data_IF_222007053855
#
_entry.id   IF_222007053855
#
_cell.length_a   1.000
_cell.length_b   1.000
_cell.length_c   1.000
_cell.angle_alpha   90.00
_cell.angle_beta   90.00
_cell.angle_gamma   90.00
#
_symmetry.space_group_name_H-M   'P 1'
#
loop_
_entity.id
_entity.type
_entity.pdbx_description
1 polymer ?
#
# COMPACT_ATOMS: atom_id res chain seq x y z
N UNK A 1 6.93 -30.19 20.62
CA UNK A 1 6.12 -29.62 21.36
C UNK A 1 6.35 -28.15 20.15
N UNK A 2 5.49 -28.10 19.77
CA UNK A 2 4.72 -26.76 19.26
C UNK A 2 6.05 -25.42 19.56
N UNK A 3 6.31 -24.91 18.21
CA UNK A 3 6.51 -23.38 18.39
C UNK A 3 5.73 -22.59 17.47
N UNK A 4 4.22 -22.89 17.59
CA UNK A 4 3.67 -22.33 16.42
C UNK A 4 3.91 -20.46 16.79
N UNK A 5 4.66 -19.77 15.96
CA UNK A 5 4.89 -18.49 15.87
C UNK A 5 3.79 -17.46 15.53
N UNK A 6 3.25 -16.85 16.88
CA UNK A 6 2.12 -15.80 16.62
C UNK A 6 2.53 -14.28 16.04
N UNK A 7 2.75 -14.26 14.74
CA UNK A 7 2.85 -13.12 13.85
C UNK A 7 1.29 -12.30 14.73
N UNK A 8 2.56 -11.18 14.89
CA UNK A 8 1.22 -10.00 15.96
C UNK A 8 1.14 -8.99 15.02
N UNK A 9 -0.17 -9.22 14.50
CA UNK A 9 -0.56 -8.12 13.70
C UNK A 9 -0.79 -6.35 14.68
N UNK A 10 -0.09 -5.66 14.37
CA UNK A 10 -0.52 -4.31 14.80
C UNK A 10 -1.07 -3.61 13.51
N UNK A 11 -2.19 -2.75 14.14
CA UNK A 11 -2.94 -1.84 13.56
C UNK A 11 -2.22 0.09 13.96
N UNK A 12 -1.21 0.37 13.41
CA UNK A 12 -0.72 1.78 13.43
C UNK A 12 -1.48 2.64 13.08
N UNK A 13 -2.89 3.08 14.22
CA UNK A 13 -3.08 4.24 13.01
C UNK A 13 -2.56 5.77 13.59
N UNK A 14 -1.74 6.29 12.19
CA UNK A 14 -1.73 7.73 12.13
C UNK A 14 -2.82 8.70 11.68
N UNK A 15 -3.56 9.26 12.12
CA UNK A 15 -4.68 9.80 11.41
C UNK A 15 -3.95 11.03 11.19
N UNK A 16 -3.93 11.41 9.93
CA UNK A 16 -3.59 12.95 9.63
C UNK A 16 -4.94 13.34 8.70
N UNK A 17 -5.36 14.25 9.34
CA UNK A 17 -6.73 14.52 8.86
C UNK A 17 -6.49 15.70 7.92
N UNK A 18 -6.38 15.12 6.67
CA UNK A 18 -6.43 16.24 5.12
C UNK A 18 -8.22 16.23 5.28
N UNK A 19 -8.48 17.52 4.30
CA UNK A 19 -9.90 17.79 4.30
C UNK A 19 -10.89 16.96 3.97
N UNK A 20 -11.96 16.50 4.95
CA UNK A 20 -12.78 15.06 4.63
C UNK A 20 -13.77 15.93 3.61
N UNK A 21 -13.13 14.52 2.09
CA UNK A 21 -13.98 14.69 1.23
C UNK A 21 -15.05 13.42 1.86
N UNK A 22 -16.57 13.19 1.39
CA UNK A 22 -17.59 12.89 2.08
C UNK A 22 -17.52 11.37 2.59
N UNK A 23 -16.87 10.54 1.55
CA UNK A 23 -16.53 9.73 1.91
C UNK A 23 -15.14 8.16 1.82
N UNK A 24 -13.91 9.26 1.46
CA UNK A 24 -12.56 9.04 2.21
C UNK A 24 -12.47 9.38 3.44
N UNK A 25 -11.48 8.27 4.04
CA UNK A 25 -11.44 8.64 5.58
C UNK A 25 -9.81 8.93 5.91
N UNK A 26 -9.17 8.52 5.14
CA UNK A 26 -7.81 8.47 5.30
C UNK A 26 -6.88 7.67 4.70
N UNK A 27 -5.60 7.10 4.92
CA UNK A 27 -4.62 5.74 4.81
C UNK A 27 -4.28 5.34 6.15
N UNK A 28 -4.18 3.73 6.01
CA UNK A 28 -3.86 3.16 7.44
C UNK A 28 -3.24 1.99 6.92
N UNK A 29 -2.30 1.45 8.08
CA UNK A 29 -1.22 0.13 7.35
C UNK A 29 -1.35 -0.82 8.59
N UNK A 30 -1.64 -2.45 8.35
CA UNK A 30 -1.83 -3.12 9.18
C UNK A 30 0.32 -3.72 8.52
N UNK A 31 0.58 -3.60 9.71
CA UNK A 31 2.09 -4.41 10.00
C UNK A 31 2.30 -5.53 10.65
N UNK A 32 2.90 -6.35 10.00
CA UNK A 32 3.49 -7.65 10.65
C UNK A 32 4.73 -7.75 10.87
N UNK A 33 5.66 -8.24 11.71
CA UNK A 33 6.62 -8.57 11.88
C UNK A 33 6.63 -10.14 11.01
N UNK A 34 8.15 -10.20 10.37
CA UNK A 34 8.30 -11.53 9.25
C UNK A 34 9.15 -12.26 10.34
N UNK A 35 9.80 -12.05 11.45
CA UNK A 35 10.49 -12.75 12.29
C UNK A 35 11.95 -13.12 12.07
N UNK A 36 12.52 -12.32 11.18
CA UNK A 36 13.88 -12.27 10.84
C UNK A 36 14.43 -10.86 10.79
N UNK A 37 13.92 -10.41 11.40
CA UNK A 37 14.52 -8.66 11.45
C UNK A 37 13.91 -8.17 10.56
N UNK A 38 12.96 -8.00 9.90
CA UNK A 38 12.45 -7.52 8.75
C UNK A 38 10.67 -7.17 8.67
N UNK A 39 10.23 -6.70 8.65
CA UNK A 39 8.92 -6.23 8.96
C UNK A 39 7.88 -5.65 7.61
N UNK A 40 6.86 -6.06 7.17
CA UNK A 40 5.75 -5.83 6.47
C UNK A 40 4.29 -4.70 6.50
N UNK A 41 4.71 -3.89 5.90
CA UNK A 41 3.42 -2.67 5.74
C UNK A 41 2.18 -2.84 4.69
N UNK A 42 1.42 -3.29 4.55
CA UNK A 42 0.29 -3.28 3.67
C UNK A 42 -0.54 -1.79 4.18
N UNK A 43 -0.52 -0.60 3.27
CA UNK A 43 -1.34 0.43 3.46
C UNK A 43 -2.63 -0.24 2.57
N UNK A 44 -3.57 0.74 3.21
CA UNK A 44 -4.97 1.03 2.85
C UNK A 44 -5.49 2.52 2.55
N UNK A 45 -5.84 2.86 1.65
CA UNK A 45 -6.88 3.78 1.79
C UNK A 45 -8.11 3.51 2.45
N UNK A 46 -8.99 4.17 3.47
CA UNK A 46 -10.35 3.82 4.20
C UNK A 46 -11.28 5.01 3.36
N UNK A 47 -12.67 4.46 3.55
CA UNK A 47 -14.13 4.83 3.14
C UNK A 47 -14.96 4.50 4.06
N UNK A 48 -15.64 5.24 3.58
CA UNK A 48 -17.37 5.38 4.84
C UNK A 48 -17.93 4.34 4.23
N UNK A 49 -18.15 3.75 2.75
CA UNK A 49 -19.38 2.47 2.31
C UNK A 49 -18.93 1.90 1.33
N UNK A 50 -19.21 0.81 1.83
CA UNK A 50 -18.34 -0.41 0.57
C UNK A 50 -18.60 -0.17 -0.50
N UNK A 51 -19.41 0.86 -1.23
CA UNK A 51 -19.51 0.95 -2.47
C UNK A 51 -18.48 1.79 -2.87
N UNK A 52 -17.80 2.51 -2.01
CA UNK A 52 -16.63 3.60 -2.28
C UNK A 52 -15.37 2.95 -3.13
N UNK A 53 -14.95 3.73 -4.03
CA UNK A 53 -14.02 3.15 -4.81
C UNK A 53 -12.86 3.79 -5.03
N UNK A 54 -11.61 2.96 -5.05
CA UNK A 54 -10.22 3.45 -5.09
C UNK A 54 -9.96 2.91 -6.99
N UNK A 55 -9.87 4.37 -7.41
CA UNK A 55 -9.51 4.09 -9.08
C UNK A 55 -8.39 4.16 -9.44
N UNK A 56 -7.83 5.01 -8.88
CA UNK A 56 -6.17 5.57 -9.31
C UNK A 56 -5.63 6.09 -8.44
N UNK A 57 -4.19 5.72 -8.03
CA UNK A 57 -2.93 6.02 -7.51
C UNK A 57 -2.35 7.27 -8.14
N UNK A 58 -1.95 8.49 -7.92
CA UNK A 58 -1.30 9.32 -9.22
C UNK A 58 -0.65 10.42 -8.59
N UNK A 59 0.67 11.26 -9.13
CA UNK A 59 1.28 12.22 -9.19
C UNK A 59 1.11 12.87 -10.13
N UNK A 60 0.45 14.52 -10.15
CA UNK A 60 0.95 15.26 -11.52
C UNK A 60 1.81 16.43 -10.97
N UNK A 61 2.22 17.15 -11.76
CA UNK A 61 2.87 18.01 -11.98
C UNK A 61 2.93 19.27 -10.59
N UNK A 62 1.54 19.36 -10.36
CA UNK A 62 1.85 19.91 -8.72
C UNK A 62 1.18 19.13 -7.84
N UNK A 63 1.18 18.16 -7.55
CA UNK A 63 0.86 17.19 -6.70
C UNK A 63 1.98 15.67 -7.06
N UNK A 64 3.25 15.71 -6.25
CA UNK A 64 3.86 14.88 -6.65
C UNK A 64 3.67 13.50 -5.64
N UNK A 65 4.10 12.34 -6.41
CA UNK A 65 3.40 11.12 -5.80
C UNK A 65 4.70 10.67 -5.24
N UNK A 66 5.41 10.55 -3.90
CA UNK A 66 6.19 9.34 -3.31
C UNK A 66 6.08 8.29 -2.35
N UNK A 67 6.76 7.53 -2.49
CA UNK A 67 6.69 6.23 -1.24
C UNK A 67 8.59 6.02 -1.03
N UNK A 68 8.44 6.35 -0.27
CA UNK A 68 10.12 5.67 0.48
C UNK A 68 10.19 5.45 1.79
N UNK A 69 11.58 4.72 2.09
CA UNK A 69 11.81 4.31 3.55
C UNK A 69 12.72 4.76 3.89
N UNK A 70 13.28 4.73 5.39
CA UNK A 70 14.83 5.36 5.38
C UNK A 70 15.56 4.39 5.44
N UNK A 71 15.36 2.69 5.37
CA UNK A 71 16.23 1.92 4.93
C UNK A 71 16.34 1.29 3.64
N UNK A 72 16.34 0.27 2.71
CA UNK A 72 15.63 -0.05 1.50
C UNK A 72 13.82 -1.31 2.03
N UNK A 73 13.57 -0.88 0.39
CA UNK A 73 12.34 -2.46 0.59
C UNK A 73 13.22 -3.64 -0.28
N UNK A 74 12.57 -4.39 0.67
CA UNK A 74 12.53 -5.98 0.20
C UNK A 74 12.13 -5.83 -1.34
N UNK A 75 12.68 -6.79 -2.20
CA UNK A 75 12.64 -7.01 -3.77
C UNK A 75 12.85 -8.60 -3.70
N UNK A 76 11.89 -9.13 -4.74
CA UNK A 76 12.36 -10.41 -4.82
C UNK A 76 12.40 -10.84 -6.07
N UNK A 77 13.37 -11.70 -6.31
CA UNK A 77 13.99 -11.54 -8.15
C UNK A 77 12.35 -12.17 -8.99
N UNK A 78 11.46 -12.99 -8.21
CA UNK A 78 10.24 -13.94 -9.22
C UNK A 78 8.98 -12.94 -8.94
N UNK A 79 9.46 -11.49 -8.07
CA UNK A 79 8.41 -10.24 -8.00
C UNK A 79 8.44 -9.65 -8.73
N UNK A 80 7.68 -8.13 -8.80
CA UNK A 80 8.03 -6.99 -9.43
C UNK A 80 7.71 -6.27 -8.53
N UNK A 81 7.19 -4.81 -9.51
CA UNK A 81 6.55 -3.51 -8.76
C UNK A 81 5.40 -3.40 -9.00
N UNK A 82 4.49 -4.55 -8.96
CA UNK A 82 3.37 -4.56 -8.79
C UNK A 82 2.59 -5.75 -8.59
N UNK A 83 1.52 -6.02 -7.95
CA UNK A 83 0.44 -7.32 -7.34
C UNK A 83 0.43 -8.19 -8.45
N UNK A 84 0.88 -7.49 -9.94
CA UNK A 84 0.75 -8.46 -11.20
C UNK A 84 1.47 -9.43 -11.33
N UNK A 85 2.56 -9.23 -10.57
CA UNK A 85 3.86 -10.08 -10.79
C UNK A 85 4.14 -10.69 -9.52
N UNK A 86 3.42 -11.20 -8.97
CA UNK A 86 3.08 -11.75 -7.72
C UNK A 86 1.86 -13.33 -8.21
N UNK A 87 3.00 -14.20 -8.70
CA UNK A 87 2.11 -15.54 -8.79
C UNK A 87 1.95 -16.55 -7.17
N UNK A 88 0.55 -16.54 -6.87
CA UNK A 88 0.71 -17.52 -5.13
C UNK A 88 1.17 -19.29 -5.56
N UNK A 89 0.80 -19.78 -6.87
CA UNK A 89 1.59 -21.12 -7.33
C UNK A 89 3.06 -20.84 -6.49
N UNK A 90 3.46 -19.89 -6.54
CA UNK A 90 5.08 -20.27 -6.14
C UNK A 90 5.36 -19.53 -4.78
N UNK A 91 4.62 -19.31 -3.68
CA UNK A 91 4.97 -18.82 -2.81
C UNK A 91 5.04 -20.12 -1.88
N UNK A 92 4.63 -21.39 -2.04
CA UNK A 92 4.96 -22.75 -1.49
C UNK A 92 6.56 -22.89 -1.43
N UNK A 93 6.98 -22.51 -2.39
CA UNK A 93 8.53 -23.23 -2.95
C UNK A 93 9.19 -21.82 -2.42
N UNK A 94 8.94 -20.89 -2.80
CA UNK A 94 9.59 -19.75 -2.63
C UNK A 94 8.82 -18.43 -1.52
N UNK A 95 8.76 -19.00 0.01
CA UNK A 95 7.86 -17.86 0.65
C UNK A 95 8.61 -16.31 0.80
N UNK A 96 9.85 -16.28 0.70
CA UNK A 96 10.39 -15.09 0.70
C UNK A 96 9.59 -14.02 -0.32
N UNK A 97 8.66 -14.73 -1.45
CA UNK A 97 7.86 -13.97 -2.41
C UNK A 97 6.73 -13.63 -1.96
N UNK A 98 6.86 -13.83 -1.06
CA UNK A 98 5.55 -12.68 -0.08
C UNK A 98 5.63 -12.05 0.71
N UNK A 99 6.98 -11.95 0.74
CA UNK A 99 7.67 -10.46 1.65
C UNK A 99 7.86 -9.44 0.33
N UNK A 100 7.55 -9.67 -0.90
CA UNK A 100 8.06 -8.76 -2.01
C UNK A 100 7.61 -7.29 -2.02
N UNK A 101 7.85 -6.01 -2.33
CA UNK A 101 7.21 -4.56 -2.19
C UNK A 101 6.80 -4.51 -3.45
N UNK A 102 5.35 -4.17 -3.51
CA UNK A 102 4.54 -3.77 -4.45
C UNK A 102 3.91 -2.90 -4.55
N UNK A 103 3.01 -1.90 -5.59
CA UNK A 103 1.77 -1.12 -5.28
C UNK A 103 0.28 -1.77 -5.92
N UNK A 104 -1.02 -1.36 -5.61
CA UNK A 104 -1.97 -2.25 -5.62
C UNK A 104 -2.83 -1.60 -6.04
N UNK A 105 -4.18 -1.95 -6.59
CA UNK A 105 -5.74 -1.24 -6.18
C UNK A 105 -6.01 -2.57 -5.67
N UNK A 106 -6.19 -2.85 -4.45
CA UNK A 106 -7.40 -4.07 -3.98
C UNK A 106 -6.86 -5.65 -3.53
N UNK A 107 -6.17 -5.20 -5.04
CA UNK A 107 -5.55 -7.18 -4.91
C UNK A 107 -3.69 -7.85 -4.36
N UNK A 108 -3.72 -8.62 -4.06
CA UNK A 108 -2.15 -9.02 -3.77
C UNK A 108 -1.89 -9.70 -4.64
N UNK A 109 -2.33 -10.27 -5.97
CA UNK A 109 -1.45 -11.05 -6.40
C UNK A 109 -2.09 -10.92 -8.11
N UNK A 110 -1.66 -11.90 -9.13
CA UNK A 110 -1.88 -11.89 -9.99
C UNK A 110 -3.50 -12.35 -10.86
N UNK A 111 -4.14 -12.67 -9.34
CA UNK A 111 -5.17 -14.01 -9.88
C UNK A 111 -6.40 -12.70 -9.99
N UNK A 112 -7.06 -12.60 -10.95
CA UNK A 112 -8.20 -11.71 -11.83
C UNK A 112 -7.67 -9.63 -11.13
N UNK A 113 -6.33 -9.64 -11.51
CA UNK A 113 -5.72 -8.41 -11.11
C UNK A 113 -5.90 -7.83 -13.29
N UNK A 114 -6.85 -6.55 -13.07
CA UNK A 114 -6.72 -6.01 -13.90
C UNK A 114 -5.81 -4.33 -13.78
N UNK A 115 -5.01 -4.80 -12.75
CA UNK A 115 -4.16 -3.39 -12.29
C UNK A 115 -3.53 -2.92 -13.92
N UNK A 116 -3.45 -1.77 -14.02
CA UNK A 116 -2.56 -0.95 -14.72
C UNK A 116 -1.77 0.28 -14.28
N UNK A 117 -0.47 0.50 -15.03
CA UNK A 117 -0.07 1.60 -14.84
C UNK A 117 0.68 2.42 -15.71
N UNK A 118 0.99 3.83 -15.56
CA UNK A 118 1.56 4.40 -17.15
C UNK A 118 2.37 5.38 -16.73
N UNK A 119 3.85 6.38 -16.82
CA UNK A 119 4.27 7.51 -16.40
C UNK A 119 4.93 7.34 -15.16
N UNK A 120 4.91 5.49 -14.61
CA UNK A 120 6.09 5.53 -13.72
C UNK A 120 7.49 5.15 -13.83
N UNK A 121 8.07 5.05 -13.43
CA UNK A 121 9.62 4.67 -13.49
C UNK A 121 9.88 3.47 -12.00
N UNK A 122 9.47 2.26 -12.17
CA UNK A 122 9.52 1.20 -10.67
C UNK A 122 11.30 0.73 -10.86
N UNK A 123 12.75 1.31 -11.92
CA UNK A 123 13.65 0.55 -11.53
C UNK A 123 14.84 0.88 -10.45
N UNK A 124 13.65 2.43 -10.04
CA UNK A 124 14.58 2.59 -8.41
C UNK A 124 13.91 1.56 -7.44
N UNK A 125 12.46 1.72 -7.47
CA UNK A 125 11.57 0.75 -6.62
C UNK A 125 12.18 -0.99 -6.82
N UNK A 126 12.36 -1.41 -7.83
CA UNK A 126 13.19 -2.81 -8.43
C UNK A 126 14.37 -3.04 -7.53
N UNK A 127 15.15 -1.95 -7.54
CA UNK A 127 16.18 -2.13 -6.80
C UNK A 127 16.59 -1.42 -5.46
N UNK A 128 15.58 -1.85 -4.47
CA UNK A 128 14.84 -1.21 -3.40
C UNK A 128 14.76 0.09 -2.58
N UNK A 129 14.92 1.17 -3.80
CA UNK A 129 14.75 2.38 -3.62
C UNK A 129 13.08 2.98 -3.66
N UNK A 130 13.43 4.28 -3.90
CA UNK A 130 12.10 4.86 -3.42
C UNK A 130 11.22 4.86 -4.58
N UNK A 131 9.99 4.96 -4.64
CA UNK A 131 8.67 5.62 -5.87
C UNK A 131 8.79 6.91 -5.76
N UNK A 132 8.80 7.83 -7.12
CA UNK A 132 8.61 8.92 -7.37
C UNK A 132 7.60 9.33 -8.49
N UNK A 133 7.01 9.82 -9.06
CA UNK A 133 6.63 10.45 -10.22
C UNK A 133 5.80 11.95 -9.75
N UNK A 134 5.78 12.90 -10.78
CA UNK A 134 5.08 14.11 -11.09
C UNK A 134 4.42 13.83 -12.13
N UNK A 135 4.10 12.49 -13.38
CA UNK A 135 3.21 12.32 -14.11
C UNK A 135 3.20 11.58 -14.80
N UNK A 136 2.25 10.10 -13.58
CA UNK A 136 2.30 8.69 -13.25
C UNK A 136 1.07 8.36 -12.53
N UNK A 137 0.56 7.32 -12.57
CA UNK A 137 -0.33 6.44 -11.90
C UNK A 137 -0.76 5.11 -12.38
N UNK A 138 -0.89 4.20 -11.23
CA UNK A 138 -1.29 3.20 -11.06
C UNK A 138 -3.07 2.85 -10.84
N UNK A 139 -3.86 2.21 -11.48
CA UNK A 139 -4.90 2.49 -11.69
C UNK A 139 -6.00 1.17 -11.84
N UNK A 140 -6.89 0.76 -11.90
CA UNK A 140 -7.82 -0.02 -12.29
C UNK A 140 -9.33 0.58 -12.66
N UNK A 141 -9.76 -0.11 -13.24
CA UNK A 141 -10.94 0.82 -14.05
C UNK A 141 -12.52 0.66 -13.23
N UNK A 142 -13.21 1.35 -13.23
CA UNK A 142 -14.36 1.33 -12.49
C UNK A 142 -15.51 0.19 -12.71
N UNK A 143 -15.12 -0.16 -13.22
CA UNK A 143 -15.92 -1.50 -13.67
C UNK A 143 -15.29 -3.17 -13.44
N UNK A 144 -14.07 -2.56 -12.60
CA UNK A 144 -13.47 -4.03 -11.97
C UNK A 144 -13.40 -4.13 -10.67
N UNK A 145 -13.87 -5.68 -10.27
CA UNK A 145 -14.46 -5.15 -8.38
C UNK A 145 -13.11 -4.78 -7.34
N UNK A 146 -12.02 -5.10 -7.94
CA UNK A 146 -10.92 -4.82 -7.20
C UNK A 146 -10.83 -3.26 -6.48
N UNK A 147 -11.40 -2.40 -6.98
CA UNK A 147 -11.59 -1.10 -6.66
C UNK A 147 -12.59 -0.43 -5.59
N UNK A 148 -13.52 -1.73 -5.30
CA UNK A 148 -13.99 -1.91 -4.29
C UNK A 148 -14.15 -1.76 -2.83
N UNK A 149 -14.11 -0.86 -1.71
CA UNK A 149 -13.82 -0.74 -0.42
C UNK A 149 -14.46 -2.11 0.07
N UNK A 150 -15.39 -2.59 -0.20
CA UNK A 150 -16.35 -3.86 0.12
C UNK A 150 -16.37 -3.74 1.92
N UNK A 151 -16.79 -5.06 2.26
CA UNK A 151 -16.74 -5.17 3.69
C UNK A 151 -15.37 -4.68 4.52
N UNK A 152 -14.65 -4.52 4.27
CA UNK A 152 -14.00 -4.27 4.68
C UNK A 152 -13.32 -2.38 5.29
N UNK A 153 -14.38 -1.67 3.94
CA UNK A 153 -14.21 -0.12 3.98
C UNK A 153 -13.06 0.31 3.62
N UNK A 154 -12.59 -0.58 3.10
CA UNK A 154 -10.94 -0.40 2.66
C UNK A 154 -10.64 -0.67 1.37
N UNK A 155 -9.67 0.03 0.80
CA UNK A 155 -8.79 -0.66 -0.76
C UNK A 155 -7.58 -0.56 -0.43
N UNK A 156 -6.60 -1.97 -0.67
CA UNK A 156 -4.74 -2.26 -0.42
C UNK A 156 -4.38 -1.10 -1.63
N UNK A 157 -3.17 -0.35 -1.07
CA UNK A 157 -2.84 0.37 -2.08
C UNK A 157 -1.16 -0.17 -2.25
N UNK A 158 -0.70 -0.87 -1.78
CA UNK A 158 0.22 -1.50 -2.12
C UNK A 158 0.74 -2.14 0.07
N UNK A 159 1.81 -3.22 -0.60
CA UNK A 159 2.42 -3.59 0.14
C UNK A 159 4.09 -3.15 0.20
N UNK A 160 4.71 -2.93 1.64
CA UNK A 160 5.89 -2.77 1.13
C UNK A 160 6.70 -3.50 2.50
N UNK A 161 8.15 -4.33 2.48
CA UNK A 161 8.12 -4.60 3.19
C UNK A 161 10.07 -3.69 3.67
N UNK A 162 10.17 -3.73 4.83
CA UNK A 162 11.38 -2.96 5.27
C UNK A 162 12.06 -3.75 6.04
N UNK A 163 13.39 -3.59 5.38
CA UNK A 163 14.87 -4.32 5.91
C UNK A 163 15.21 -4.39 7.40
N UNK A 164 14.75 -3.64 8.13
CA UNK A 164 15.04 -3.27 9.77
C UNK A 164 14.05 -3.10 10.50
N UNK A 165 13.81 -3.07 11.26
CA UNK A 165 12.52 -3.02 12.23
C UNK A 165 12.81 -1.52 12.92
N UNK A 166 13.70 -1.29 12.59
CA UNK A 166 13.78 0.89 12.81
C UNK A 166 13.39 1.41 11.47
N UNK A 167 13.49 1.04 10.38
CA UNK A 167 12.68 1.27 9.46
C UNK A 167 11.16 1.92 9.41
N UNK A 168 11.01 3.31 8.67
CA UNK A 168 9.51 3.36 8.84
C UNK A 168 9.75 3.64 6.70
N UNK A 169 8.32 3.18 6.60
CA UNK A 169 7.90 3.62 5.38
C UNK A 169 6.70 4.88 5.15
N UNK A 170 7.18 5.87 4.40
CA UNK A 170 6.59 7.29 4.40
C UNK A 170 6.38 7.71 2.90
N UNK A 171 5.47 8.43 2.37
CA UNK A 171 5.21 9.10 1.31
C UNK A 171 3.98 10.30 1.42
N UNK A 172 3.68 10.49 0.11
CA UNK A 172 2.77 11.29 -0.54
C UNK A 172 2.13 10.81 -1.19
N UNK A 173 0.95 10.72 -1.18
CA UNK A 173 -0.13 10.11 -2.42
C UNK A 173 -1.33 10.90 -2.63
N UNK A 174 -1.44 10.96 -4.17
CA UNK A 174 -2.98 11.62 -4.42
C UNK A 174 -4.06 10.70 -4.75
N UNK A 175 -5.18 10.40 -4.48
CA UNK A 175 -5.86 9.24 -4.66
C UNK A 175 -7.47 9.68 -5.39
N UNK A 176 -7.65 8.87 -6.60
CA UNK A 176 -8.74 9.12 -7.07
C UNK A 176 -9.93 8.02 -7.51
N UNK A 177 -11.05 8.13 -6.71
CA UNK A 177 -12.18 7.19 -6.95
C UNK A 177 -13.91 7.46 -7.12
N UNK A 178 -14.31 7.10 -6.51
CA UNK A 178 -15.76 7.40 -6.60
C UNK A 178 -16.39 6.75 -5.65
N UNK A 179 -17.41 8.28 -4.98
CA UNK A 179 -18.40 7.76 -3.72
C UNK A 179 -19.39 7.20 -4.35
N UNK A 180 -20.17 6.22 -3.31
CA UNK A 180 -21.55 5.68 -3.46
C UNK A 180 -22.79 6.14 -3.77
N UNK A 181 -22.32 7.66 -4.38
CA UNK A 181 -23.31 8.56 -4.75
C UNK A 181 -23.00 8.97 -6.61
N UNK A 182 -22.13 7.98 -7.19
CA UNK A 182 -21.56 8.49 -8.49
C UNK A 182 -20.77 9.84 -8.30
N UNK A 183 -20.59 10.45 -7.24
CA UNK A 183 -19.53 11.45 -7.28
C UNK A 183 -18.34 10.83 -7.00
N UNK A 184 -17.23 12.06 -8.32
CA UNK A 184 -15.84 11.13 -7.94
C UNK A 184 -15.19 12.21 -7.46
N UNK A 185 -14.46 11.62 -6.40
CA UNK A 185 -13.24 12.73 -5.63
C UNK A 185 -11.84 12.60 -6.22
N UNK A 186 -10.91 13.32 -5.62
CA UNK A 186 -9.41 13.35 -5.71
C UNK A 186 -8.76 13.91 -4.36
N UNK A 187 -8.59 12.92 -3.38
CA UNK A 187 -7.69 13.56 -2.24
C UNK A 187 -6.39 13.48 -2.68
N UNK A 188 -5.90 14.75 -2.56
CA UNK A 188 -4.41 15.35 -2.83
C UNK A 188 -3.63 15.58 -1.66
N UNK A 189 -2.58 15.07 -2.17
CA UNK A 189 -1.06 15.59 -0.70
C UNK A 189 -1.52 14.42 0.61
N UNK A 190 -1.94 13.37 0.35
CA UNK A 190 -2.11 12.49 1.36
C UNK A 190 -0.71 11.93 1.91
N UNK A 191 -0.67 12.52 2.98
CA UNK A 191 0.52 11.96 3.69
C UNK A 191 0.86 11.25 4.62
N UNK A 192 1.35 10.01 4.69
CA UNK A 192 1.53 9.29 5.35
C UNK A 192 2.84 9.09 6.27
N UNK A 193 3.33 8.16 7.30
CA UNK A 193 4.65 7.85 7.63
C UNK A 193 4.29 6.56 8.71
N UNK A 194 4.85 5.27 8.47
CA UNK A 194 4.51 4.26 9.47
C UNK A 194 5.66 3.75 9.84
N UNK A 195 5.68 3.29 11.16
CA UNK A 195 6.88 2.63 11.90
C UNK A 195 6.68 1.40 12.49
N UNK A 196 7.07 0.22 12.07
CA UNK A 196 6.66 -0.85 13.41
C UNK A 196 6.91 -0.59 15.03
N UNK A 197 8.19 0.40 15.20
CA UNK A 197 8.22 0.40 16.50
C UNK A 197 8.01 1.92 17.02
N UNK A 198 6.49 2.73 16.94
CA UNK A 198 6.16 3.73 17.80
C UNK A 198 6.07 3.18 19.35
N UNK A 199 7.45 2.90 19.75
CA UNK A 199 7.45 3.03 21.42
C UNK A 199 6.32 4.10 22.07
N UNK A 200 5.49 3.90 22.33
CA UNK A 200 4.90 5.27 23.27
C UNK A 200 6.33 5.78 23.98
N UNK A 201 6.17 7.04 23.58
CA UNK A 201 7.41 7.45 25.23
C UNK A 201 7.06 7.14 26.41
N UNK A 202 8.41 6.92 27.32
CA UNK A 202 7.91 6.13 27.98
C UNK A 202 7.75 7.47 29.60
N UNK A 203 6.35 7.01 29.65
CA UNK A 203 5.64 8.38 30.24
C UNK A 203 4.49 9.14 30.32
N UNK A 204 3.28 7.76 29.39
CA UNK A 204 2.24 8.37 29.26
C UNK A 204 1.59 7.39 30.91
#
# INVERSE_FOLDING_TARGET
MNKSTLSLTIVAGSLIASSAMADYTGLTSVNSDNGDGTWTAQIYANFSAATDELDAVFGDAQNALSISTSGMFFQHALGGATSQSINPALIPLFPSLALDSWVTIGLSDQTDNALLNIGIDFAGFEAGGSISTDNGSWFATPDDPQVLAGADLRVLVGQFTMMGMDDNVSGVLNLQGKAGDFETFQARDQAFDFSYGAVPAPGA
#
